data_IF_071768191728
#
_entry.id   IF_071768191728
#
_cell.length_a   1.000
_cell.length_b   1.000
_cell.length_c   1.000
_cell.angle_alpha   90.00
_cell.angle_beta   90.00
_cell.angle_gamma   90.00
#
_symmetry.space_group_name_H-M   'P 1'
#
loop_
_entity.id
_entity.type
_entity.pdbx_description
1 polymer ?
#
# COMPACT_ATOMS: atom_id res chain seq x y z
N UNK A 1 -15.64 9.50 -2.63
CA UNK A 1 -16.54 8.25 -3.95
C UNK A 1 -17.55 8.23 -3.52
N UNK A 2 -18.29 9.71 -3.77
CA UNK A 2 -19.75 9.48 -4.17
C UNK A 2 -20.02 9.13 -5.87
N UNK A 3 -20.96 8.56 -6.56
CA UNK A 3 -21.60 8.23 -7.57
C UNK A 3 -21.23 9.69 -8.14
N UNK A 4 -20.83 9.44 -9.64
CA UNK A 4 -20.47 10.64 -10.36
C UNK A 4 -18.77 11.52 -9.72
N UNK A 5 -17.70 10.91 -8.89
CA UNK A 5 -17.01 11.11 -8.86
C UNK A 5 -15.72 11.10 -10.04
N UNK A 6 -14.63 11.97 -9.91
CA UNK A 6 -13.30 11.55 -11.01
C UNK A 6 -12.27 11.12 -9.93
N UNK A 7 -11.42 10.55 -10.30
CA UNK A 7 -11.08 9.92 -8.73
C UNK A 7 -9.76 9.35 -10.20
N UNK A 8 -7.96 10.00 -9.19
CA UNK A 8 -6.97 9.59 -10.06
C UNK A 8 -6.20 8.25 -8.92
N UNK A 9 -5.79 7.70 -9.61
CA UNK A 9 -5.06 6.31 -8.78
C UNK A 9 -3.46 6.22 -9.77
N UNK A 10 -2.65 6.30 -9.22
CA UNK A 10 -1.26 5.56 -9.29
C UNK A 10 -0.75 4.55 -9.14
N UNK A 11 0.03 3.50 -9.62
CA UNK A 11 0.29 2.23 -9.13
C UNK A 11 -0.92 1.31 -9.94
N UNK A 12 -1.49 0.97 -10.76
CA UNK A 12 -2.70 0.29 -11.50
C UNK A 12 -2.29 -1.37 -10.66
N UNK A 13 -1.58 -1.42 -11.18
CA UNK A 13 -0.57 -3.14 -10.44
C UNK A 13 -1.60 -4.39 -10.48
N UNK A 14 -2.86 -4.75 -9.82
CA UNK A 14 -3.62 -6.35 -9.78
C UNK A 14 -4.89 -5.10 -10.29
N UNK A 15 -5.23 -4.25 -10.49
CA UNK A 15 -6.77 -3.32 -11.02
C UNK A 15 -7.16 -3.75 -9.68
N UNK A 16 -7.29 -4.32 -8.49
CA UNK A 16 -7.74 -4.53 -7.09
C UNK A 16 -8.11 -3.33 -6.90
N UNK A 17 -7.61 -1.70 -6.50
CA UNK A 17 -7.69 -0.42 -5.90
C UNK A 17 -8.47 -0.16 -7.43
N UNK A 18 -8.49 -0.09 -8.21
CA UNK A 18 -9.26 0.44 -9.99
C UNK A 18 -10.39 0.07 -9.86
N UNK A 19 -10.86 -1.70 -9.63
CA UNK A 19 -11.99 -1.89 -9.17
C UNK A 19 -13.08 -1.56 -8.22
N UNK A 20 -12.62 -1.04 -7.09
CA UNK A 20 -12.68 -0.64 -6.26
C UNK A 20 -13.03 0.58 -6.07
N UNK A 21 -12.30 1.32 -6.53
CA UNK A 21 -12.52 2.80 -6.97
C UNK A 21 -13.89 2.87 -8.05
N UNK A 22 -13.95 2.21 -9.25
CA UNK A 22 -14.90 1.67 -10.22
C UNK A 22 -15.92 1.19 -9.76
N UNK A 23 -16.40 1.10 -8.52
CA UNK A 23 -17.44 0.42 -7.61
C UNK A 23 -18.24 1.89 -7.36
N UNK A 24 -17.67 2.51 -6.60
CA UNK A 24 -17.59 3.12 -5.07
C UNK A 24 -18.28 4.77 -6.44
N UNK A 25 -17.00 4.73 -7.47
CA UNK A 25 -17.90 5.73 -8.33
C UNK A 25 -19.25 5.95 -9.21
N UNK A 26 -19.07 4.68 -9.21
CA UNK A 26 -20.34 3.77 -10.13
C UNK A 26 -19.98 4.61 -12.20
N UNK A 27 -21.30 3.71 -12.89
CA UNK A 27 -21.04 4.54 -14.02
C UNK A 27 -21.07 5.86 -14.26
N UNK A 28 -21.48 7.03 -13.54
CA UNK A 28 -21.67 7.85 -13.44
C UNK A 28 -20.17 8.85 -13.63
N UNK A 29 -19.60 8.23 -12.52
CA UNK A 29 -17.93 8.91 -12.44
C UNK A 29 -16.96 8.41 -13.14
N UNK A 30 -15.48 8.24 -13.22
CA UNK A 30 -14.70 7.96 -13.90
C UNK A 30 -13.32 7.60 -12.72
N UNK A 31 -12.52 6.58 -13.04
CA UNK A 31 -11.28 6.41 -12.37
C UNK A 31 -10.47 6.39 -13.48
N UNK A 32 -9.30 7.94 -13.30
CA UNK A 32 -7.91 7.48 -13.93
C UNK A 32 -6.81 6.67 -13.63
N UNK A 33 -6.47 5.33 -14.01
CA UNK A 33 -5.35 4.98 -13.19
C UNK A 33 -4.06 5.28 -14.42
N UNK A 34 -3.08 4.92 -13.55
CA UNK A 34 -1.58 4.93 -13.83
C UNK A 34 -0.39 3.54 -13.73
N UNK A 35 -0.27 3.41 -14.89
CA UNK A 35 1.36 2.54 -14.15
C UNK A 35 2.53 2.98 -14.77
N UNK A 36 3.40 2.79 -14.27
CA UNK A 36 4.77 3.48 -15.14
C UNK A 36 5.18 2.24 -15.87
N UNK A 37 4.64 0.95 -15.90
CA UNK A 37 5.18 -0.03 -16.97
C UNK A 37 3.60 -0.35 -17.82
N UNK A 38 4.41 0.19 -19.40
CA UNK A 38 3.64 0.49 -20.40
C UNK A 38 2.55 -1.37 -20.74
N UNK A 39 3.51 -1.95 -20.91
CA UNK A 39 2.68 -3.50 -20.85
C UNK A 39 1.83 -3.49 -19.71
N UNK A 40 2.10 -3.10 -18.47
CA UNK A 40 0.97 -4.06 -17.45
C UNK A 40 -0.46 -2.60 -17.39
N UNK A 41 -0.04 -1.38 -18.27
CA UNK A 41 -0.95 -0.67 -18.34
C UNK A 41 -1.65 -1.15 -19.61
N UNK A 42 -1.40 -1.29 -20.33
CA UNK A 42 -2.34 -2.15 -21.52
C UNK A 42 -2.69 -3.21 -20.98
N UNK A 43 -2.38 -3.98 -20.45
CA UNK A 43 -3.25 -5.59 -20.10
C UNK A 43 -4.18 -5.16 -19.28
N UNK A 44 -3.94 -3.96 -18.29
CA UNK A 44 -4.91 -4.03 -16.89
C UNK A 44 -6.25 -3.22 -17.87
N UNK A 45 -5.86 -2.66 -18.94
CA UNK A 45 -6.89 -1.79 -19.46
C UNK A 45 -7.69 -2.85 -20.47
N UNK A 46 -7.03 -3.63 -21.12
CA UNK A 46 -7.85 -4.92 -21.72
C UNK A 46 -8.88 -5.66 -20.80
N UNK A 47 -7.81 -6.03 -19.69
CA UNK A 47 -8.69 -6.38 -18.20
C UNK A 47 -9.84 -5.42 -17.68
N UNK A 48 -10.30 -4.36 -17.53
CA UNK A 48 -10.97 -3.36 -17.17
C UNK A 48 -11.79 -3.58 -18.51
N UNK A 49 -11.98 -3.53 -19.73
CA UNK A 49 -12.46 -3.39 -20.96
C UNK A 49 -13.45 -4.75 -20.80
N UNK A 50 -12.71 -5.86 -20.25
CA UNK A 50 -13.05 -7.00 -20.56
C UNK A 50 -14.10 -7.47 -19.30
N UNK A 51 -13.91 -6.50 -18.41
CA UNK A 51 -15.41 -6.95 -16.89
C UNK A 51 -16.20 -5.45 -17.02
N UNK A 52 -16.31 -5.27 -18.15
CA UNK A 52 -17.10 -4.14 -18.10
C UNK A 52 -16.92 -2.60 -17.18
N UNK A 53 -15.87 -2.25 -17.68
CA UNK A 53 -15.69 -1.22 -16.46
C UNK A 53 -15.20 -0.17 -17.25
N UNK A 54 -16.23 0.66 -18.19
CA UNK A 54 -16.16 1.72 -19.38
C UNK A 54 -15.83 2.79 -18.76
N UNK A 55 -16.41 3.24 -17.18
CA UNK A 55 -15.40 4.68 -16.61
C UNK A 55 -14.07 4.37 -16.14
N UNK A 56 -13.60 3.53 -16.52
CA UNK A 56 -12.24 3.53 -16.11
C UNK A 56 -11.48 3.80 -17.23
N UNK A 57 -10.00 4.72 -16.97
CA UNK A 57 -9.15 4.76 -18.30
C UNK A 57 -7.96 3.97 -17.36
N UNK A 58 -7.07 3.24 -18.20
CA UNK A 58 -5.90 3.02 -17.61
C UNK A 58 -4.85 3.63 -18.81
N UNK A 59 -3.97 4.26 -18.26
CA UNK A 59 -2.36 5.00 -19.22
C UNK A 59 -1.21 4.56 -18.57
N UNK A 60 -0.34 4.33 -19.25
CA UNK A 60 1.17 4.20 -19.13
C UNK A 60 1.62 5.72 -18.68
N UNK A 61 2.31 5.78 -17.75
CA UNK A 61 2.87 7.81 -17.18
C UNK A 61 3.84 7.00 -16.27
N UNK A 62 4.80 7.73 -16.13
CA UNK A 62 5.33 8.39 -15.11
C UNK A 62 4.82 9.63 -14.63
N UNK A 63 4.17 9.26 -13.52
CA UNK A 63 3.39 10.20 -12.47
C UNK A 63 4.69 10.92 -11.84
N UNK A 64 5.90 10.26 -11.35
CA UNK A 64 6.28 10.91 -10.57
C UNK A 64 7.35 11.95 -11.44
N UNK A 65 7.34 11.68 -12.53
CA UNK A 65 8.40 12.42 -13.45
C UNK A 65 7.54 14.08 -14.15
N UNK A 66 6.38 13.24 -14.64
CA UNK A 66 5.27 14.07 -15.73
C UNK A 66 4.06 14.26 -14.86
N UNK A 67 3.68 14.28 -13.26
CA UNK A 67 2.50 14.39 -12.70
C UNK A 67 1.34 13.21 -13.67
N UNK A 68 0.20 13.61 -13.24
CA UNK A 68 -1.09 13.51 -13.98
C UNK A 68 -1.61 13.52 -15.61
N UNK A 69 -0.79 15.12 -15.73
CA UNK A 69 -1.27 15.34 -17.28
C UNK A 69 -1.84 16.92 -17.08
N UNK A 70 -1.78 17.54 -17.66
CA UNK A 70 -2.27 18.91 -17.85
C UNK A 70 -3.74 18.77 -18.51
N UNK A 71 -4.32 17.75 -18.94
CA UNK A 71 -5.74 17.31 -18.77
C UNK A 71 -6.50 17.07 -17.68
N UNK A 72 -5.73 16.29 -16.64
CA UNK A 72 -6.73 15.92 -15.56
C UNK A 72 -5.94 17.16 -13.76
N UNK A 73 -5.83 17.86 -14.70
CA UNK A 73 -5.17 19.66 -13.82
C UNK A 73 -6.59 20.12 -13.03
N UNK A 74 -6.78 20.27 -11.57
CA UNK A 74 -7.90 20.53 -10.92
C UNK A 74 -9.44 19.73 -11.54
N UNK A 75 -9.24 18.35 -12.18
CA UNK A 75 -10.35 17.70 -12.44
C UNK A 75 -10.98 16.73 -11.11
N UNK A 76 -10.23 16.34 -11.03
CA UNK A 76 -10.36 15.07 -9.92
C UNK A 76 -10.71 15.73 -9.00
N UNK A 77 -11.46 14.79 -8.19
CA UNK A 77 -12.29 14.61 -6.72
C UNK A 77 -11.39 13.97 -5.68
N UNK A 78 -10.60 13.07 -6.19
CA UNK A 78 -9.42 12.38 -5.31
C UNK A 78 -8.47 11.87 -5.99
N UNK A 79 -7.24 11.64 -5.21
CA UNK A 79 -5.85 10.96 -5.74
C UNK A 79 -5.60 9.96 -4.62
N UNK A 80 -5.45 8.59 -5.09
CA UNK A 80 -4.58 7.45 -4.72
C UNK A 80 -3.21 7.45 -5.63
N UNK A 81 -2.58 7.26 -4.32
CA UNK A 81 -1.00 6.54 -4.95
C UNK A 81 -0.70 5.29 -4.45
N UNK A 82 -0.68 4.08 -5.22
CA UNK A 82 -0.89 2.60 -4.76
C UNK A 82 1.04 2.67 -3.95
N UNK A 83 1.03 2.70 -2.78
CA UNK A 83 2.61 1.89 -2.28
C UNK A 83 2.36 0.49 -2.29
N UNK A 84 3.42 0.24 -3.03
CA UNK A 84 3.88 -1.89 -3.72
C UNK A 84 3.07 -2.31 -2.53
N UNK A 85 2.80 -2.64 -1.48
CA UNK A 85 2.89 -3.71 -0.54
C UNK A 85 1.78 -3.02 0.93
N UNK A 86 0.74 -2.47 1.01
CA UNK A 86 -0.06 -2.47 1.80
C UNK A 86 -0.64 -3.92 2.40
N UNK A 87 -0.60 -4.54 1.81
CA UNK A 87 -0.86 -5.90 2.66
C UNK A 87 -0.12 -6.49 3.27
N UNK A 88 1.23 -6.66 3.39
CA UNK A 88 2.15 -6.95 4.26
C UNK A 88 2.03 -6.01 5.23
N UNK A 89 2.01 -4.85 5.35
CA UNK A 89 1.74 -4.10 6.61
C UNK A 89 0.72 -4.30 7.25
N UNK A 90 -0.43 -4.65 6.53
CA UNK A 90 -1.63 -5.15 7.04
C UNK A 90 -1.44 -6.99 8.01
N UNK A 91 -0.99 -7.67 6.97
CA UNK A 91 -0.53 -8.70 7.73
C UNK A 91 0.60 -8.97 8.80
N UNK A 92 1.52 -7.78 8.85
CA UNK A 92 2.49 -7.49 9.98
C UNK A 92 1.67 -6.96 11.47
N UNK A 93 0.69 -6.57 10.97
CA UNK A 93 -0.21 -5.89 12.12
C UNK A 93 -0.84 -6.61 12.98
N UNK A 94 -1.17 -7.65 12.22
CA UNK A 94 -2.16 -8.56 13.01
C UNK A 94 -3.35 -8.30 13.44
N UNK A 95 -3.99 -7.28 12.41
CA UNK A 95 -5.09 -6.56 12.46
C UNK A 95 -6.46 -7.73 12.57
N UNK A 96 -7.74 -6.82 13.39
CA UNK A 96 -8.73 -7.34 13.71
C UNK A 96 -9.86 -6.50 14.14
N UNK A 97 -11.31 -7.19 13.12
CA UNK A 97 -12.09 -6.57 13.19
C UNK A 97 -12.39 -6.01 14.73
N UNK A 98 -12.38 -4.37 14.57
CA UNK A 98 -12.50 -4.03 16.90
C UNK A 98 -11.21 -3.06 16.69
N UNK A 99 -10.12 -3.57 16.33
CA UNK A 99 -9.33 -2.97 16.53
C UNK A 99 -8.62 -1.44 16.60
N UNK A 100 -8.17 -0.70 17.11
CA UNK A 100 -7.72 0.76 16.81
C UNK A 100 -6.52 1.07 16.34
N UNK A 101 -5.79 1.40 15.08
CA UNK A 101 -4.60 1.79 14.48
C UNK A 101 -4.60 2.77 14.32
N UNK A 102 -3.06 3.24 14.78
CA UNK A 102 -2.48 4.52 14.23
C UNK A 102 -1.49 4.66 13.22
N UNK A 103 -1.65 5.39 12.00
CA UNK A 103 -1.01 5.41 11.31
C UNK A 103 -0.52 6.81 10.98
N UNK A 104 0.74 7.10 10.66
CA UNK A 104 1.54 8.10 10.25
C UNK A 104 2.49 8.26 9.26
N UNK A 105 2.02 9.46 8.10
CA UNK A 105 2.38 9.66 6.74
C UNK A 105 0.79 8.54 6.59
N UNK A 106 0.01 9.64 6.43
CA UNK A 106 -1.47 9.84 5.91
C UNK A 106 -1.32 9.38 4.41
N UNK A 107 -0.26 10.39 3.61
CA UNK A 107 0.03 10.33 2.39
C UNK A 107 -1.18 10.46 1.13
N UNK A 108 -1.70 9.29 0.64
CA UNK A 108 -2.76 9.79 -0.57
C UNK A 108 -3.86 8.74 0.43
N UNK A 109 -3.70 8.00 1.18
CA UNK A 109 -4.14 7.02 2.08
C UNK A 109 -4.90 5.82 1.51
N UNK A 110 -3.84 5.04 0.95
CA UNK A 110 -3.87 3.68 0.09
C UNK A 110 -3.98 2.90 0.93
N UNK A 111 -3.07 3.23 2.22
CA UNK A 111 -3.11 2.13 3.27
C UNK A 111 -3.82 2.42 3.88
N UNK A 112 -4.44 3.95 4.72
CA UNK A 112 -5.45 4.06 5.86
C UNK A 112 -7.05 3.25 5.23
N UNK A 113 -7.05 3.62 3.73
CA UNK A 113 -8.25 2.47 3.10
C UNK A 113 -7.96 0.65 3.64
N UNK A 114 -6.79 -0.08 3.40
CA UNK A 114 -6.83 -0.70 3.43
C UNK A 114 -6.89 -1.03 5.27
N UNK A 115 -6.40 -0.14 6.40
CA UNK A 115 -6.35 -0.35 7.68
C UNK A 115 -7.92 -0.47 7.64
N UNK A 116 -8.90 0.45 7.47
CA UNK A 116 -10.43 1.03 7.23
C UNK A 116 -10.99 -0.07 7.02
N UNK A 117 -10.52 -1.22 6.62
CA UNK A 117 -11.28 -2.56 5.73
C UNK A 117 -10.94 -3.71 7.01
N UNK A 118 -9.52 -3.59 7.36
CA UNK A 118 -9.34 -4.38 8.25
C UNK A 118 -9.89 -4.67 9.86
N UNK A 119 -9.81 -3.23 9.87
CA UNK A 119 -10.71 -3.17 11.42
C UNK A 119 -11.94 -2.89 11.77
N UNK A 120 -12.81 -3.14 10.00
CA UNK A 120 -14.10 -2.76 10.15
C UNK A 120 -14.66 -1.90 10.95
N UNK A 121 -15.60 -0.96 10.90
CA UNK A 121 -16.83 -0.26 11.90
C UNK A 121 -16.45 -0.16 13.36
N UNK A 122 -16.33 -1.60 13.58
CA UNK A 122 -15.96 -1.82 15.16
C UNK A 122 -14.77 -1.00 15.79
N UNK A 123 -13.47 -0.95 15.40
CA UNK A 123 -12.55 -0.72 14.97
C UNK A 123 -12.43 1.14 14.64
N UNK A 124 -11.47 1.31 14.52
CA UNK A 124 -10.64 3.15 14.25
C UNK A 124 -9.58 3.13 13.92
N UNK A 125 -9.11 3.99 12.27
CA UNK A 125 -7.81 4.58 12.28
C UNK A 125 -7.67 5.72 12.59
N UNK A 126 -6.87 5.81 13.36
CA UNK A 126 -6.38 7.24 13.44
C UNK A 126 -5.24 7.74 12.65
N UNK A 127 -4.80 8.77 11.70
CA UNK A 127 -4.14 8.79 10.78
C UNK A 127 -3.58 10.07 10.61
N UNK A 128 -2.48 10.88 10.53
CA UNK A 128 -1.52 11.88 10.54
C UNK A 128 -0.60 11.74 9.02
N UNK A 129 -1.08 12.82 9.41
CA UNK A 129 -0.13 13.52 8.11
C UNK A 129 0.75 15.45 8.81
N UNK A 130 1.69 15.21 8.26
CA UNK A 130 2.80 16.88 8.22
C UNK A 130 2.15 17.85 7.52
N UNK A 131 1.67 17.59 6.08
CA UNK A 131 1.44 18.43 5.49
C UNK A 131 -0.19 19.03 5.81
N UNK A 132 -0.79 20.14 6.21
CA UNK A 132 -1.71 20.39 6.24
C UNK A 132 -2.71 20.26 5.34
N UNK A 133 -2.42 20.57 4.27
CA UNK A 133 -3.30 20.35 2.98
C UNK A 133 -3.17 19.13 2.97
N UNK A 134 -2.68 17.97 2.82
CA UNK A 134 -3.03 16.84 2.19
C UNK A 134 -3.38 16.32 3.64
N UNK A 135 -3.66 16.61 4.77
CA UNK A 135 -4.30 16.01 5.80
C UNK A 135 -5.62 16.64 5.97
N UNK A 136 -5.97 17.70 5.03
CA UNK A 136 -7.77 18.22 5.15
C UNK A 136 -8.16 17.47 3.84
N UNK A 137 -7.37 17.49 2.80
CA UNK A 137 -7.99 16.87 1.32
C UNK A 137 -8.18 15.31 1.29
N UNK A 138 -7.66 14.87 2.51
CA UNK A 138 -7.49 13.14 2.80
C UNK A 138 -8.97 12.79 4.22
N UNK A 139 -8.84 13.72 4.63
CA UNK A 139 -9.99 14.09 5.69
C UNK A 139 -11.37 13.78 4.70
N UNK A 140 -11.55 15.38 4.00
CA UNK A 140 -12.59 14.75 3.18
C UNK A 140 -13.06 14.12 2.29
N UNK A 141 -11.79 13.28 1.04
CA UNK A 141 -11.68 12.18 0.71
C UNK A 141 -12.67 11.19 1.86
N UNK A 142 -11.98 10.54 2.65
CA UNK A 142 -12.62 9.67 3.39
C UNK A 142 -13.87 10.08 3.87
N UNK A 143 -14.13 10.99 4.42
CA UNK A 143 -15.33 11.86 4.39
C UNK A 143 -16.54 11.11 3.67
N UNK A 144 -16.36 11.67 2.34
CA UNK A 144 -16.59 11.65 1.18
C UNK A 144 -16.55 9.83 0.76
N UNK A 145 -16.05 8.86 1.26
CA UNK A 145 -15.98 7.63 1.12
C UNK A 145 -16.97 6.76 2.12
N UNK A 146 -17.70 7.68 3.08
CA UNK A 146 -18.12 7.05 4.06
C UNK A 146 -17.25 6.74 5.16
N UNK A 147 -16.05 6.28 5.11
CA UNK A 147 -15.08 6.04 6.04
C UNK A 147 -15.58 6.41 7.63
N UNK A 148 -16.36 6.14 8.27
CA UNK A 148 -16.76 7.08 9.34
C UNK A 148 -15.75 6.77 10.62
N UNK A 149 -15.27 5.44 10.25
CA UNK A 149 -14.47 5.11 11.51
C UNK A 149 -13.01 5.15 11.70
N UNK A 150 -12.14 6.22 10.31
CA UNK A 150 -11.26 7.03 10.02
C UNK A 150 -11.33 8.43 10.78
N UNK A 151 -10.31 8.45 11.57
CA UNK A 151 -9.90 10.23 11.97
C UNK A 151 -8.29 10.50 11.31
N UNK A 152 -8.73 11.68 10.21
CA UNK A 152 -7.18 12.09 9.52
C UNK A 152 -7.10 13.58 10.70
N UNK A 153 -5.56 14.19 10.68
CA UNK A 153 -5.34 14.73 11.62
C UNK A 153 -4.25 15.44 10.91
N UNK A 154 -3.91 16.70 11.03
CA UNK A 154 -2.84 17.45 10.36
C UNK A 154 -1.78 17.58 12.10
N UNK A 155 -0.61 16.87 11.98
CA UNK A 155 -0.37 16.54 12.99
C UNK A 155 1.79 16.70 12.43
N UNK A 156 2.65 17.01 13.10
CA UNK A 156 3.57 16.32 13.36
C UNK A 156 4.12 15.37 14.21
N UNK A 157 3.97 14.12 14.31
CA UNK A 157 3.89 13.35 15.00
C UNK A 157 5.36 12.93 15.57
N UNK A 158 6.48 13.69 14.97
CA UNK A 158 7.89 13.48 15.55
C UNK A 158 8.20 14.61 16.89
N UNK A 159 7.78 15.50 16.55
CA UNK A 159 7.84 16.46 17.67
C UNK A 159 6.41 16.19 18.82
N UNK A 160 4.78 16.30 18.32
CA UNK A 160 4.06 16.06 19.11
C UNK A 160 3.60 14.76 19.66
N UNK A 161 3.92 13.78 18.92
CA UNK A 161 3.41 12.17 19.15
C UNK A 161 2.31 12.22 18.11
N UNK A 162 1.27 11.36 19.02
CA UNK A 162 0.51 10.85 18.33
C UNK A 162 -0.88 11.84 18.99
N UNK A 163 -0.61 12.21 20.20
CA UNK A 163 -1.74 12.87 21.28
C UNK A 163 -2.36 12.19 22.71
N UNK A 164 -1.81 12.86 23.02
CA UNK A 164 -2.62 12.17 24.89
C UNK A 164 -3.85 11.81 25.01
N UNK A 165 -4.97 11.64 23.82
CA UNK A 165 -6.01 11.25 23.40
C UNK A 165 -5.67 10.11 23.01
N UNK A 166 -4.76 9.01 22.84
CA UNK A 166 -4.30 8.16 22.32
C UNK A 166 -3.65 7.16 22.84
N UNK A 167 -2.93 7.77 24.22
CA UNK A 167 -2.43 6.99 25.20
C UNK A 167 -2.85 5.84 25.48
N UNK A 168 -2.52 4.42 25.21
CA UNK A 168 -2.62 3.54 25.91
C UNK A 168 -4.40 2.88 25.25
N UNK A 169 -4.64 3.48 24.04
CA UNK A 169 -5.65 2.87 22.98
C UNK A 169 -4.95 2.12 21.89
N UNK A 170 -4.11 2.26 20.94
CA UNK A 170 -3.77 1.69 19.91
C UNK A 170 -3.46 0.05 19.99
N UNK A 171 -4.30 -0.83 19.43
CA UNK A 171 -3.77 -2.22 19.50
C UNK A 171 -2.23 -2.11 18.25
N UNK A 172 -2.11 -1.09 17.21
CA UNK A 172 -1.31 -1.37 16.14
C UNK A 172 -0.73 0.48 15.92
N UNK A 173 0.32 0.62 15.41
CA UNK A 173 0.79 1.68 15.13
C UNK A 173 1.76 1.15 13.62
N UNK A 174 1.45 1.84 12.95
CA UNK A 174 2.30 2.12 11.65
C UNK A 174 2.71 3.59 11.19
N UNK A 175 3.84 3.43 10.66
CA UNK A 175 4.92 4.53 10.45
C UNK A 175 5.35 4.55 8.79
N UNK A 176 5.12 5.57 8.52
CA UNK A 176 5.78 5.73 6.45
C UNK A 176 6.16 7.04 6.89
N UNK A 177 7.41 7.48 7.69
CA UNK A 177 8.24 8.42 7.87
C UNK A 177 9.38 8.70 7.57
N UNK A 178 9.89 9.79 7.54
CA UNK A 178 11.55 9.75 6.69
C UNK A 178 12.06 9.36 8.29
N UNK A 179 12.08 9.55 8.99
CA UNK A 179 12.41 9.22 10.53
C UNK A 179 11.61 8.88 11.78
N UNK A 180 11.42 7.55 11.39
CA UNK A 180 10.62 7.08 12.26
C UNK A 180 10.93 5.98 13.86
N UNK A 181 12.00 5.65 14.07
CA UNK A 181 12.70 6.18 15.00
C UNK A 181 12.39 6.90 15.92
N UNK A 182 12.29 8.51 15.55
CA UNK A 182 11.95 9.26 16.90
C UNK A 182 10.84 9.12 17.41
N UNK A 183 9.75 8.38 16.47
CA UNK A 183 8.49 8.33 16.69
C UNK A 183 8.00 7.22 17.28
N UNK A 184 8.86 6.50 18.00
CA UNK A 184 8.96 4.89 18.45
C UNK A 184 8.64 5.09 19.71
N UNK A 185 9.21 6.49 20.66
CA UNK A 185 8.02 6.59 22.34
C UNK A 185 7.07 6.83 22.16
N UNK A 186 6.57 7.59 21.32
CA UNK A 186 5.06 8.16 21.25
C UNK A 186 4.50 6.85 20.84
N UNK A 187 4.60 5.30 20.09
CA UNK A 187 4.02 4.44 19.46
C UNK A 187 4.40 3.73 21.00
N UNK A 188 5.07 3.46 21.63
CA UNK A 188 4.61 3.09 22.95
C UNK A 188 3.72 3.78 24.28
N UNK A 189 4.03 5.04 24.03
CA UNK A 189 2.76 5.44 24.78
C UNK A 189 1.46 5.29 24.67
N UNK A 190 1.29 4.94 23.42
CA UNK A 190 -0.36 5.10 22.52
C UNK A 190 -0.52 3.54 22.37
N UNK A 191 0.18 3.07 22.61
CA UNK A 191 0.03 1.26 22.47
C UNK A 191 -0.63 0.72 23.80
N UNK A 192 -1.69 -0.13 23.80
CA UNK A 192 -2.40 -0.40 25.23
C UNK A 192 -1.42 -1.23 25.89
N UNK A 193 -1.69 -0.82 27.26
CA UNK A 193 -0.81 -1.85 28.30
C UNK A 193 -1.07 -3.63 28.18
N UNK A 194 -1.92 -4.04 27.23
CA UNK A 194 -1.78 -5.15 27.07
C UNK A 194 -0.67 -5.85 25.68
N UNK A 195 0.12 -5.05 25.43
CA UNK A 195 0.97 -4.80 24.19
C UNK A 195 -0.16 -4.54 23.13
N UNK A 196 0.87 -4.69 21.61
CA UNK A 196 0.42 -4.08 20.84
C UNK A 196 1.31 -4.21 19.44
N UNK A 197 0.86 -4.49 18.40
CA UNK A 197 1.91 -4.39 16.70
C UNK A 197 2.38 -2.97 16.48
N UNK A 198 4.06 -3.28 16.15
CA UNK A 198 4.36 -2.15 15.55
C UNK A 198 4.62 -2.41 14.20
N UNK A 199 4.91 -1.57 12.78
CA UNK A 199 5.54 -1.32 11.61
C UNK A 199 5.59 -0.14 11.11
N UNK A 200 7.09 -0.68 10.43
CA UNK A 200 7.16 1.08 9.82
C UNK A 200 7.93 0.71 8.56
N UNK A 201 7.57 1.38 7.36
CA UNK A 201 8.26 1.33 5.99
C UNK A 201 9.01 2.19 6.08
N UNK A 202 10.46 1.99 5.26
CA UNK A 202 11.81 2.74 5.40
C UNK A 202 12.45 2.32 4.07
N UNK A 203 12.83 3.23 3.01
CA UNK A 203 13.55 2.66 1.72
C UNK A 203 15.01 2.97 2.13
N UNK A 204 15.69 3.30 2.83
CA UNK A 204 16.99 3.14 3.14
C UNK A 204 17.19 1.86 4.41
N UNK A 205 18.69 1.26 3.94
CA UNK A 205 18.73 0.30 5.07
C UNK A 205 18.94 0.71 6.46
N UNK A 206 19.82 2.08 6.36
CA UNK A 206 20.24 2.93 8.05
C UNK A 206 19.20 3.34 8.71
N UNK A 207 18.10 3.72 7.95
CA UNK A 207 16.59 3.76 8.30
C UNK A 207 16.11 3.10 9.61
N UNK A 208 16.88 1.35 8.57
CA UNK A 208 15.75 0.24 9.55
C UNK A 208 16.93 0.23 10.98
N UNK A 209 17.97 0.03 10.53
CA UNK A 209 19.03 -0.22 11.54
C UNK A 209 18.54 0.94 12.96
N UNK A 210 18.59 2.38 12.65
CA UNK A 210 18.24 3.48 13.64
C UNK A 210 16.68 3.10 14.38
N UNK A 211 15.44 2.40 12.80
CA UNK A 211 14.11 1.93 14.02
C UNK A 211 14.03 0.72 14.62
N UNK A 212 15.03 -0.60 14.38
CA UNK A 212 15.29 -1.59 14.95
C UNK A 212 15.96 -1.53 16.41
N UNK A 213 17.13 -0.16 16.61
CA UNK A 213 17.82 0.36 17.33
C UNK A 213 16.89 0.80 18.48
N UNK A 214 15.83 1.97 18.20
CA UNK A 214 15.42 2.24 18.91
C UNK A 214 14.25 1.49 19.89
N UNK A 215 13.47 0.67 18.72
CA UNK A 215 12.45 -0.37 19.03
C UNK A 215 13.21 -1.15 19.88
N UNK A 216 14.27 -1.90 20.15
CA UNK A 216 15.06 -2.56 21.47
C UNK A 216 15.32 -1.96 22.31
N UNK A 217 15.67 -0.43 21.90
CA UNK A 217 15.74 0.04 23.66
C UNK A 217 14.56 0.37 24.50
N UNK A 218 13.29 0.32 23.52
CA UNK A 218 12.04 0.81 24.49
C UNK A 218 11.21 -0.34 24.59
N UNK A 219 11.59 -1.58 24.63
CA UNK A 219 11.29 -3.32 25.06
C UNK A 219 10.51 -3.86 23.76
N UNK A 220 11.03 -3.70 22.54
CA UNK A 220 9.78 -4.46 21.45
C UNK A 220 10.62 -5.41 21.54
N UNK A 221 10.03 -6.68 21.41
CA UNK A 221 10.33 -7.82 20.86
C UNK A 221 10.38 -8.54 19.48
N UNK A 222 10.61 -9.79 19.06
CA UNK A 222 10.16 -10.42 17.75
C UNK A 222 10.60 -9.02 16.25
N UNK A 223 11.60 -8.66 16.67
CA UNK A 223 11.88 -7.17 15.62
C UNK A 223 11.96 -7.83 14.15
N UNK A 224 11.32 -8.21 13.53
CA UNK A 224 11.71 -8.68 11.99
C UNK A 224 11.59 -7.41 10.79
N UNK A 225 12.22 -7.77 9.83
CA UNK A 225 12.56 -7.26 8.68
C UNK A 225 12.40 -7.56 7.36
N UNK A 226 11.46 -7.14 6.41
CA UNK A 226 10.99 -7.85 4.89
C UNK A 226 11.63 -6.83 4.45
N UNK A 227 11.26 -7.23 2.72
CA UNK A 227 11.82 -6.94 1.41
C UNK A 227 10.99 -7.73 0.92
N UNK A 228 10.00 -6.92 0.15
CA UNK A 228 9.17 -7.66 -0.61
C UNK A 228 9.25 -6.73 -2.13
N UNK A 229 9.99 -8.36 -3.06
CA UNK A 229 10.52 -7.99 -4.22
C UNK A 229 9.09 -9.01 -5.18
N UNK A 230 8.06 -7.82 -5.40
CA UNK A 230 6.76 -8.52 -6.72
C UNK A 230 7.34 -9.06 -8.13
N UNK A 231 7.26 -9.80 -8.17
CA UNK A 231 7.49 -10.71 -9.95
C UNK A 231 6.78 -10.47 -10.65
N UNK A 232 6.40 -10.10 -11.37
CA UNK A 232 5.18 -10.47 -12.60
C UNK A 232 5.72 -11.71 -14.02
N UNK A 233 5.28 -12.85 -13.63
CA UNK A 233 5.07 -13.89 -14.95
C UNK A 233 3.78 -13.75 -15.99
N UNK A 234 4.75 -14.04 -17.21
CA UNK A 234 3.68 -14.26 -18.19
C UNK A 234 3.90 -15.11 -18.66
N UNK A 235 2.25 -16.28 -18.85
CA UNK A 235 1.55 -17.20 -18.93
C UNK A 235 1.71 -17.53 -20.43
N UNK A 236 2.06 -18.14 -21.11
CA UNK A 236 1.81 -18.69 -22.46
C UNK A 236 2.26 -20.02 -23.14
N UNK A 237 1.72 -20.38 -24.36
CA UNK A 237 2.12 -21.73 -25.22
C UNK A 237 3.96 -21.15 -25.70
N UNK A 238 4.43 -22.14 -25.54
CA UNK A 238 6.33 -22.06 -26.04
C UNK A 238 5.57 -22.94 -27.42
N UNK A 239 6.53 -23.04 -28.46
CA UNK A 239 6.87 -23.74 -29.88
C UNK A 239 8.11 -24.28 -29.62
N UNK A 240 8.69 -25.35 -29.08
CA UNK A 240 9.79 -25.88 -29.30
C UNK A 240 10.05 -26.84 -30.11
N UNK A 241 11.67 -26.27 -31.69
CA UNK A 241 11.75 -27.19 -32.73
C UNK A 241 12.41 -28.61 -31.79
N UNK A 242 11.63 -29.80 -31.98
CA UNK A 242 12.47 -30.84 -31.93
C UNK A 242 13.67 -31.08 -32.79
N UNK A 243 14.63 -31.29 -32.04
CA UNK A 243 16.15 -31.18 -32.86
C UNK A 243 16.33 -32.64 -33.77
N UNK A 244 16.53 -32.85 -34.78
CA UNK A 244 16.54 -34.29 -35.15
C UNK A 244 17.64 -34.66 -35.84
N UNK A 245 18.05 -35.49 -35.51
CA UNK A 245 19.54 -35.88 -35.73
C UNK A 245 19.33 -37.15 -37.25
N UNK A 246 19.60 -36.34 -38.35
CA UNK A 246 19.31 -37.67 -39.76
C UNK A 246 19.11 -36.49 -41.02
N UNK A 247 18.62 -37.33 -41.84
CA UNK A 247 18.66 -36.59 -43.04
C UNK A 247 16.87 -35.92 -42.29
N UNK A 248 16.67 -34.86 -43.52
CA UNK A 248 15.63 -33.60 -42.81
C UNK A 248 14.27 -34.50 -43.45
N UNK A 249 13.85 -35.33 -42.85
CA UNK A 249 12.09 -35.53 -43.08
C UNK A 249 11.41 -34.18 -42.66
N UNK A 250 10.02 -33.88 -43.37
CA UNK A 250 9.65 -32.75 -43.64
C UNK A 250 8.79 -31.98 -42.26
N UNK A 251 9.72 -31.23 -41.81
CA UNK A 251 9.52 -29.80 -40.93
C UNK A 251 8.36 -29.19 -39.79
N UNK A 252 8.07 -30.54 -39.08
CA UNK A 252 6.66 -30.56 -39.08
C UNK A 252 6.78 -31.04 -37.26
N UNK A 253 7.37 -31.13 -36.57
CA UNK A 253 7.79 -31.66 -35.32
C UNK A 253 7.99 -30.33 -33.95
N UNK A 254 6.94 -30.34 -33.56
CA UNK A 254 6.92 -29.08 -32.77
C UNK A 254 6.21 -29.63 -31.37
N UNK A 255 6.78 -29.38 -30.41
CA UNK A 255 6.30 -29.64 -29.24
C UNK A 255 5.61 -28.41 -28.83
N UNK A 256 4.54 -28.46 -28.44
CA UNK A 256 4.09 -27.22 -27.66
C UNK A 256 3.67 -27.81 -26.32
N UNK A 257 4.15 -26.57 -25.74
CA UNK A 257 3.79 -26.81 -24.18
C UNK A 257 3.50 -25.67 -23.50
N UNK A 258 2.98 -25.12 -22.35
CA UNK A 258 2.51 -23.99 -21.38
C UNK A 258 3.91 -23.75 -20.36
N UNK A 259 4.05 -22.29 -20.67
CA UNK A 259 5.96 -21.42 -20.28
C UNK A 259 5.16 -20.62 -19.27
N UNK A 260 6.30 -20.52 -18.37
CA UNK A 260 5.76 -19.53 -17.64
C UNK A 260 7.19 -18.83 -17.19
N UNK A 261 6.87 -17.26 -18.24
CA UNK A 261 8.52 -16.34 -17.95
C UNK A 261 7.99 -15.27 -17.48
N UNK A 262 9.14 -14.58 -16.85
CA UNK A 262 9.08 -13.57 -15.86
C UNK A 262 8.58 -12.34 -17.29
N UNK A 263 7.02 -11.63 -16.87
CA UNK A 263 6.85 -10.61 -17.84
C UNK A 263 7.62 -9.78 -17.85
N UNK A 264 8.90 -9.05 -17.54
CA UNK A 264 9.80 -8.22 -17.85
C UNK A 264 11.16 -9.04 -18.26
N UNK A 265 11.93 -8.11 -18.75
CA UNK A 265 13.65 -8.76 -18.62
C UNK A 265 14.58 -7.85 -17.68
N UNK A 266 13.90 -6.42 -17.33
CA UNK A 266 15.02 -5.95 -16.39
C UNK A 266 14.69 -6.24 -14.62
N UNK A 267 15.95 -5.74 -14.45
CA UNK A 267 16.27 -5.57 -12.95
C UNK A 267 15.18 -5.29 -12.22
N UNK A 268 14.56 -5.67 -10.93
CA UNK A 268 13.80 -5.46 -9.99
C UNK A 268 14.11 -3.91 -9.02
N UNK A 269 13.11 -2.63 -9.41
CA UNK A 269 13.60 -2.28 -8.52
C UNK A 269 13.34 -2.05 -7.10
N UNK A 270 13.92 -1.35 -6.06
CA UNK A 270 13.74 -1.60 -4.35
C UNK A 270 12.69 -0.15 -3.94
N UNK A 271 11.59 -0.59 -3.52
CA UNK A 271 10.60 -0.11 -2.87
C UNK A 271 11.15 0.81 -1.60
N UNK A 272 11.43 -0.48 -0.47
CA UNK A 272 11.51 -0.21 0.79
C UNK A 272 11.32 -1.58 1.64
N UNK A 273 11.90 -1.37 2.95
CA UNK A 273 11.59 -2.47 3.82
C UNK A 273 10.72 -1.82 4.84
N UNK A 274 10.06 -3.24 5.09
CA UNK A 274 8.88 -3.65 5.98
C UNK A 274 9.63 -3.78 7.48
N UNK A 275 9.73 -2.82 8.38
CA UNK A 275 10.26 -3.81 9.65
C UNK A 275 8.93 -3.88 10.95
N UNK A 276 8.52 -4.89 11.11
CA UNK A 276 7.78 -5.45 12.09
C UNK A 276 8.24 -5.61 13.83
N UNK A 277 7.60 -5.27 14.67
CA UNK A 277 8.07 -5.78 15.83
C UNK A 277 6.68 -5.83 16.96
N UNK A 278 6.80 -6.50 18.05
CA UNK A 278 5.64 -6.65 19.52
C UNK A 278 6.19 -5.98 20.47
N UNK A 279 5.23 -5.27 20.76
CA UNK A 279 5.14 -4.40 21.91
C UNK A 279 4.49 -5.62 22.88
N UNK A 280 5.24 -6.28 23.84
CA UNK A 280 4.99 -7.41 25.12
C UNK A 280 4.39 -6.75 26.33
N UNK A 281 2.83 -7.34 26.89
CA UNK A 281 2.22 -6.96 27.86
C UNK A 281 3.11 -5.96 28.64
N UNK A 282 2.11 -4.64 29.31
CA UNK A 282 3.60 -4.01 30.58
C UNK A 282 3.79 -4.98 31.77
N UNK A 283 2.97 -6.34 31.88
CA UNK A 283 3.22 -7.07 32.95
C UNK A 283 4.58 -7.56 32.76
N UNK A 284 4.92 -8.07 31.32
CA UNK A 284 6.54 -8.88 30.81
C UNK A 284 7.59 -8.08 31.10
N UNK A 285 7.18 -6.48 30.73
CA UNK A 285 8.53 -5.55 30.58
C UNK A 285 8.51 -4.99 31.60
N UNK A 286 8.27 -4.76 32.97
CA UNK A 286 8.45 -4.78 34.30
C UNK A 286 9.18 -5.69 34.90
N UNK A 287 9.49 -6.65 34.32
CA UNK A 287 10.24 -7.94 34.87
C UNK A 287 12.00 -8.40 34.24
N UNK A 288 11.95 -7.66 33.13
CA UNK A 288 13.16 -7.42 32.22
C UNK A 288 13.80 -6.67 32.15
#
# INVERSE_FOLDING_TARGET
LKPGDVVIESGTGSGSLTHSLARAVQKSGHVYTFDFHEDRARLAAEEFSSHGLSQVTCQHRDVVQNGFGEDLHNKADAVFLDLPHPWLAVESLELKPGDVVIESGTGSGSLTHSLARAVQKLGHVYTFDFHEDRARLAAEEFSSHGLSQVTCQHRDVVQNGFGEDLHNKADAVFLDLPHPWLAVESAVKSLKPTGGRFCSFSPCIEQVQRTCESLRNLGFVDINTYECLQKEFSVGFRNLPIAEFGEPEDGKNRHKFVSVTPATPTTQGHTGYITSATLPPEAVRLTS
#
